data_IF_935611297589
#
_entry.id   IF_935611297589
#
_cell.length_a   1.000
_cell.length_b   1.000
_cell.length_c   1.000
_cell.angle_alpha   90.00
_cell.angle_beta   90.00
_cell.angle_gamma   90.00
#
_symmetry.space_group_name_H-M   'P 1'
#
loop_
_entity.id
_entity.type
_entity.pdbx_description
1 polymer ?
#
# COMPACT_ATOMS: atom_id res chain seq x y z
N UNK A 1 2.85 -6.70 -9.28
CA UNK A 1 1.50 -6.93 -9.02
C UNK A 1 0.69 -6.95 -10.67
N UNK A 2 -0.55 -7.47 -10.55
CA UNK A 2 -1.54 -7.47 -11.65
C UNK A 2 -2.16 -6.02 -11.53
N UNK A 3 -2.52 -4.76 -12.08
CA UNK A 3 -3.17 -4.10 -12.03
C UNK A 3 -4.69 -4.14 -12.69
N UNK A 4 -5.10 -5.51 -12.69
CA UNK A 4 -6.71 -5.96 -13.22
C UNK A 4 -7.67 -5.67 -12.13
N UNK A 5 -7.08 -5.18 -11.08
CA UNK A 5 -7.96 -4.63 -9.91
C UNK A 5 -8.50 -3.74 -10.00
N UNK A 6 -9.73 -3.36 -10.43
CA UNK A 6 -10.55 -2.01 -10.26
C UNK A 6 -10.47 -1.55 -8.83
N UNK A 7 -9.42 0.22 -8.59
CA UNK A 7 -9.55 0.93 -7.76
C UNK A 7 -10.91 1.44 -7.17
N UNK A 8 -10.69 1.60 -5.90
CA UNK A 8 -12.23 2.18 -5.23
C UNK A 8 -12.29 3.17 -4.91
N UNK A 9 -13.07 4.33 -5.05
CA UNK A 9 -13.02 5.73 -3.95
C UNK A 9 -12.85 5.38 -2.34
N UNK A 10 -12.42 5.71 -1.99
CA UNK A 10 -11.89 6.13 0.18
C UNK A 10 -13.36 6.83 0.31
N UNK A 11 -14.42 6.30 0.92
CA UNK A 11 -15.32 7.11 2.16
C UNK A 11 -15.02 8.54 2.96
N UNK A 12 -13.58 8.08 2.99
CA UNK A 12 -13.07 9.64 3.68
C UNK A 12 -11.71 9.56 3.26
N UNK A 13 -10.89 10.17 2.74
CA UNK A 13 -9.95 10.34 2.38
C UNK A 13 -8.67 10.75 3.46
N UNK A 14 -7.71 10.12 3.15
CA UNK A 14 -6.70 10.97 3.93
C UNK A 14 -5.61 11.64 3.52
N UNK A 15 -4.59 12.22 4.45
CA UNK A 15 -2.97 12.89 4.03
C UNK A 15 -2.24 12.18 4.55
N UNK A 16 -1.28 11.68 3.73
CA UNK A 16 -0.21 10.47 3.84
C UNK A 16 1.26 11.70 3.74
N UNK A 17 1.50 11.68 5.08
CA UNK A 17 2.96 12.84 5.11
C UNK A 17 4.34 11.98 4.20
N UNK A 18 4.81 12.47 3.84
CA UNK A 18 6.15 11.73 3.25
C UNK A 18 7.45 12.54 3.41
N UNK A 19 8.47 11.69 4.24
CA UNK A 19 9.71 11.63 4.13
C UNK A 19 10.56 13.12 4.14
N UNK A 20 9.90 13.67 2.49
CA UNK A 20 10.68 15.04 2.26
C UNK A 20 9.38 16.54 2.67
N UNK A 21 8.60 16.27 4.28
CA UNK A 21 7.71 17.16 4.36
C UNK A 21 6.78 17.36 3.22
N UNK A 22 6.34 16.83 2.47
CA UNK A 22 4.85 17.04 1.51
C UNK A 22 4.15 15.93 1.85
N UNK A 23 2.83 16.51 1.83
CA UNK A 23 1.25 15.16 2.04
C UNK A 23 0.83 15.24 0.66
N UNK A 24 0.51 13.37 0.75
CA UNK A 24 0.14 13.49 -0.33
C UNK A 24 -1.29 13.04 0.03
N UNK A 25 -2.75 13.24 -0.54
CA UNK A 25 -3.86 13.00 -0.67
C UNK A 25 -3.96 11.45 -1.10
N UNK A 26 -4.43 10.38 -0.29
CA UNK A 26 -4.84 9.39 -0.53
C UNK A 26 -6.14 9.43 -0.61
N UNK A 27 -7.10 8.88 -1.78
CA UNK A 27 -8.20 9.28 -2.57
C UNK A 27 -9.02 7.49 -2.78
N UNK A 28 -7.82 6.82 -3.10
CA UNK A 28 -8.13 5.45 -3.74
C UNK A 28 -7.25 4.36 -2.83
N UNK A 29 -8.18 2.97 -3.32
CA UNK A 29 -8.08 2.20 -2.29
C UNK A 29 -7.84 0.32 -3.39
N UNK A 30 -7.13 0.13 -3.67
CA UNK A 30 -6.86 -0.99 -4.18
C UNK A 30 -7.28 -2.58 -3.17
N UNK A 31 -8.11 -3.25 -3.29
CA UNK A 31 -8.93 -3.74 -1.78
C UNK A 31 -8.43 -5.64 -2.31
N UNK A 32 -8.43 -5.97 -1.19
CA UNK A 32 -7.92 -7.78 -1.48
C UNK A 32 -6.91 -8.15 -2.76
N UNK A 33 -5.77 -6.94 -2.07
CA UNK A 33 -4.79 -7.32 -3.06
C UNK A 33 -3.91 -8.73 -2.19
N UNK A 34 -3.51 -9.47 -3.78
CA UNK A 34 -2.42 -10.35 -3.09
C UNK A 34 -1.22 -9.91 -3.42
N UNK A 35 -0.70 -9.76 -1.77
CA UNK A 35 1.31 -9.57 -1.89
C UNK A 35 1.71 -11.05 -1.97
N UNK A 36 2.64 -10.83 -2.46
CA UNK A 36 3.91 -11.97 -2.62
C UNK A 36 5.10 -11.58 -2.62
N UNK A 37 6.09 -12.03 -1.12
CA UNK A 37 6.88 -11.61 -1.25
C UNK A 37 7.67 -13.38 -1.17
N UNK A 38 8.91 -13.69 -1.52
CA UNK A 38 9.63 -14.71 -1.51
C UNK A 38 8.74 -16.60 -1.19
N UNK A 39 7.59 -16.49 -1.76
CA UNK A 39 6.69 -17.56 -2.08
C UNK A 39 5.74 -17.45 -0.96
N UNK A 40 5.73 -16.56 -0.02
CA UNK A 40 5.10 -16.18 0.50
C UNK A 40 3.59 -15.07 -0.26
N UNK A 41 2.59 -15.64 0.49
CA UNK A 41 1.31 -14.64 0.04
C UNK A 41 0.65 -14.43 0.75
N UNK A 42 -0.04 -13.19 1.13
CA UNK A 42 -0.65 -12.44 1.73
C UNK A 42 -1.71 -11.57 1.39
N UNK A 43 -2.64 -11.30 1.58
CA UNK A 43 -3.88 -10.24 1.51
C UNK A 43 -3.54 -8.76 2.27
N UNK A 44 -3.65 -7.76 1.28
CA UNK A 44 -4.10 -6.53 1.85
C UNK A 44 -4.35 -5.45 1.34
N UNK A 45 -5.55 -4.46 1.63
CA UNK A 45 -5.32 -3.26 1.01
C UNK A 45 -4.41 -2.69 0.52
N UNK A 46 -4.37 -1.72 -1.05
CA UNK A 46 -3.23 -1.01 -0.74
C UNK A 46 -3.73 0.76 -1.34
N UNK A 47 -3.21 1.55 -0.53
CA UNK A 47 -3.89 2.69 -1.08
C UNK A 47 -2.54 3.52 -2.15
N UNK A 48 -3.46 3.63 -3.32
CA UNK A 48 -2.80 4.66 -4.36
C UNK A 48 -2.13 6.15 -3.78
N UNK A 49 -1.04 6.31 -3.40
CA UNK A 49 -0.32 7.32 -3.64
C UNK A 49 0.13 7.71 -5.17
N UNK A 50 -0.12 9.00 -5.70
CA UNK A 50 0.65 9.75 -6.52
C UNK A 50 2.59 9.58 -6.51
N UNK A 51 3.18 9.19 -6.53
CA UNK A 51 4.73 9.06 -6.08
C UNK A 51 5.68 8.31 -6.83
N UNK A 52 6.19 9.02 -7.69
CA UNK A 52 7.53 8.75 -8.70
C UNK A 52 8.13 7.90 -8.54
N UNK A 53 8.69 7.76 -6.76
CA UNK A 53 10.02 6.95 -6.48
C UNK A 53 9.68 5.73 -5.84
N UNK A 54 8.76 5.26 -5.66
CA UNK A 54 8.48 3.35 -4.92
C UNK A 54 7.27 3.28 -6.09
N UNK A 55 7.53 2.18 -6.53
CA UNK A 55 6.34 1.19 -6.62
C UNK A 55 5.29 0.71 -5.86
N UNK A 56 5.54 0.28 -4.30
CA UNK A 56 5.07 -0.29 -3.77
C UNK A 56 5.81 0.18 -2.24
N UNK A 57 4.69 0.91 -1.12
CA UNK A 57 4.93 0.88 0.05
C UNK A 57 4.77 0.19 0.57
N UNK A 58 5.30 -1.12 2.02
CA UNK A 58 4.56 -1.81 2.66
C UNK A 58 4.68 -1.15 4.09
N UNK A 59 3.25 -0.93 4.97
CA UNK A 59 3.31 -0.78 6.09
C UNK A 59 3.67 -1.37 7.16
N UNK A 60 3.85 -1.44 7.93
CA UNK A 60 4.20 -1.90 9.35
C UNK A 60 3.21 -2.66 10.01
N UNK A 61 2.00 -2.73 9.54
CA UNK A 61 0.73 -3.29 10.04
C UNK A 61 0.68 -4.60 9.02
N UNK A 62 1.59 -4.43 7.91
CA UNK A 62 1.40 -6.10 7.00
C UNK A 62 2.58 -6.44 7.10
N UNK A 63 4.08 -5.40 7.47
CA UNK A 63 5.35 -6.39 7.92
C UNK A 63 4.91 -7.01 9.44
N UNK A 64 4.39 -6.67 10.15
CA UNK A 64 3.91 -7.03 11.60
C UNK A 64 2.87 -8.61 11.03
N UNK A 65 2.15 -8.63 10.65
CA UNK A 65 0.93 -9.65 10.15
C UNK A 65 1.48 -10.77 9.08
N UNK A 66 2.73 -10.20 8.75
CA UNK A 66 3.74 -11.23 8.20
C UNK A 66 4.76 -11.85 8.86
N UNK A 67 5.07 -11.60 9.80
CA UNK A 67 6.16 -11.95 11.20
C UNK A 67 7.55 -11.40 10.04
N UNK A 68 7.08 -10.72 9.29
CA UNK A 68 8.38 -9.66 8.58
C UNK A 68 9.49 -9.74 9.39
N UNK A 69 10.80 -10.00 9.52
CA UNK A 69 12.46 -9.21 10.14
C UNK A 69 12.46 -8.61 9.08
N UNK A 70 13.04 -7.15 9.44
CA UNK A 70 14.10 -6.21 9.15
C UNK A 70 15.35 -6.11 9.68
N UNK A 71 16.38 -6.54 8.83
CA UNK A 71 17.91 -6.70 8.58
C UNK A 71 18.50 -5.44 8.17
#
# INVERSE_FOLDING_TARGET
MNFDVLHEKLLEPFSVSTPIGESILAERVYRDCTISVNHKSTMADVIELDMVNFDVILGMDWLHSCYALVD
#
